data_IF_145544412356
#
_entry.id   IF_145544412356
#
_cell.length_a   1.000
_cell.length_b   1.000
_cell.length_c   1.000
_cell.angle_alpha   90.00
_cell.angle_beta   90.00
_cell.angle_gamma   90.00
#
_symmetry.space_group_name_H-M   'P 1'
#
loop_
_entity.id
_entity.type
_entity.pdbx_description
1 polymer ?
#
# COMPACT_ATOMS: atom_id res chain seq x y z
N UNK A 1 4.39 -21.12 -29.36
CA UNK A 1 3.34 -20.25 -28.01
C UNK A 1 4.08 -19.88 -26.45
N UNK A 2 4.70 -18.11 -26.92
CA UNK A 2 5.34 -18.30 -26.11
C UNK A 2 4.60 -16.49 -25.82
N UNK A 3 3.98 -16.02 -24.63
CA UNK A 3 3.33 -14.70 -24.35
C UNK A 3 4.40 -14.12 -24.53
N UNK A 4 4.34 -12.75 -25.20
CA UNK A 4 5.18 -11.50 -25.10
C UNK A 4 5.73 -11.11 -23.78
N UNK A 5 6.77 -10.90 -22.93
CA UNK A 5 6.75 -10.53 -22.01
C UNK A 5 7.26 -9.14 -21.83
N UNK A 6 5.95 -8.64 -21.63
CA UNK A 6 5.96 -6.93 -21.08
C UNK A 6 7.18 -6.42 -20.51
N UNK A 7 7.98 -5.76 -20.97
CA UNK A 7 8.64 -5.27 -20.28
C UNK A 7 8.30 -3.83 -19.70
N UNK A 8 8.68 -3.67 -17.91
CA UNK A 8 7.45 -2.37 -18.30
C UNK A 8 8.83 -1.60 -18.09
N UNK A 9 8.14 -0.21 -19.01
CA UNK A 9 9.08 0.90 -19.43
C UNK A 9 9.69 1.63 -18.49
N UNK A 10 10.91 1.75 -18.25
CA UNK A 10 11.12 2.86 -17.02
C UNK A 10 10.70 4.14 -17.24
N UNK A 11 9.27 4.94 -16.90
CA UNK A 11 8.90 5.51 -16.98
C UNK A 11 8.34 6.12 -15.37
N UNK A 12 9.07 6.78 -14.77
CA UNK A 12 8.48 7.20 -13.34
C UNK A 12 7.35 6.92 -12.53
N UNK A 13 7.42 5.50 -12.00
CA UNK A 13 6.70 5.32 -11.03
C UNK A 13 6.78 5.91 -9.72
N UNK A 14 6.59 7.41 -9.73
CA UNK A 14 7.31 8.15 -8.47
C UNK A 14 6.24 8.07 -7.61
N UNK A 15 4.94 7.07 -7.20
CA UNK A 15 3.94 7.17 -6.87
C UNK A 15 4.55 6.09 -5.74
N UNK A 16 4.75 6.12 -4.33
CA UNK A 16 5.15 4.43 -3.97
C UNK A 16 3.53 4.69 -2.52
N UNK A 17 3.35 4.12 -2.05
CA UNK A 17 2.86 3.49 -1.12
C UNK A 17 3.26 2.56 0.19
N UNK A 18 3.39 3.39 1.32
CA UNK A 18 3.71 2.50 2.93
C UNK A 18 2.55 1.96 2.71
N UNK A 19 2.33 0.31 3.80
CA UNK A 19 1.78 -0.28 4.09
C UNK A 19 2.51 -1.55 4.52
N UNK A 20 1.67 -1.18 6.17
CA UNK A 20 2.31 -2.48 6.95
C UNK A 20 3.97 -2.69 7.26
N UNK A 21 4.62 -1.51 6.56
CA UNK A 21 5.68 -1.24 7.25
C UNK A 21 6.50 -1.62 5.64
N UNK A 22 5.50 -1.96 4.50
CA UNK A 22 6.29 -2.63 3.12
C UNK A 22 5.91 -1.42 2.12
N UNK A 23 6.72 -0.78 1.16
CA UNK A 23 6.77 -0.09 0.19
C UNK A 23 6.42 -0.76 -1.12
N UNK A 24 5.11 -0.28 -1.28
CA UNK A 24 4.31 -0.63 -2.76
C UNK A 24 4.89 0.14 -3.71
N UNK A 25 4.86 -0.51 -5.17
CA UNK A 25 4.49 0.67 -6.74
C UNK A 25 3.58 0.28 -7.21
N UNK A 26 3.02 1.20 -7.59
CA UNK A 26 1.78 0.84 -8.43
C UNK A 26 2.32 0.14 -9.77
N UNK A 27 1.84 -0.93 -10.16
CA UNK A 27 1.77 -1.62 -11.20
C UNK A 27 1.11 -1.70 -12.56
N UNK A 28 -0.45 -1.49 -12.09
CA UNK A 28 -1.67 -0.96 -13.13
C UNK A 28 -2.33 -0.66 -12.36
N UNK A 29 -3.48 -0.16 -12.82
CA UNK A 29 -4.96 0.36 -13.10
C UNK A 29 -5.81 -0.24 -13.16
N UNK A 30 -7.17 -0.85 -12.48
CA UNK A 30 -8.00 -1.70 -13.23
C UNK A 30 -8.69 -0.45 -14.61
N UNK A 31 -8.84 -1.34 -15.64
CA UNK A 31 -9.29 -0.38 -16.99
C UNK A 31 -10.49 0.45 -16.51
N UNK A 32 -11.56 -0.20 -15.43
CA UNK A 32 -12.81 0.83 -14.79
C UNK A 32 -12.13 1.63 -14.27
N UNK A 33 -11.17 2.15 -13.69
CA UNK A 33 -10.49 2.87 -12.83
C UNK A 33 -10.65 2.37 -11.21
N UNK A 34 -11.42 1.88 -10.73
CA UNK A 34 -11.59 1.46 -9.52
C UNK A 34 -10.88 0.57 -8.62
N UNK A 35 -9.86 0.12 -9.29
CA UNK A 35 -8.64 -0.72 -8.22
C UNK A 35 -7.36 -0.31 -8.90
N UNK A 36 -6.71 0.10 -7.74
CA UNK A 36 -5.02 0.05 -8.25
C UNK A 36 -4.44 -1.39 -7.48
N UNK A 37 -3.90 -1.91 -8.39
CA UNK A 37 -2.99 -3.17 -8.26
C UNK A 37 -1.22 -2.81 -7.97
N UNK A 38 -0.91 -2.69 -6.74
CA UNK A 38 0.76 -2.65 -6.60
C UNK A 38 1.34 -3.61 -5.96
N UNK A 39 2.90 -3.62 -6.42
CA UNK A 39 3.54 -4.81 -5.68
C UNK A 39 4.33 -3.50 -4.67
N UNK A 40 5.07 -5.42 -4.13
CA UNK A 40 6.61 -4.45 -3.15
C UNK A 40 7.82 -3.91 -4.45
N UNK A 41 8.53 -3.36 -3.45
CA UNK A 41 9.08 -2.15 -4.82
C UNK A 41 10.79 -3.24 -4.80
N UNK A 42 10.45 -4.34 -3.39
CA UNK A 42 11.54 -5.79 -3.93
C UNK A 42 11.60 -6.87 -4.92
N UNK A 43 10.04 -6.85 -5.40
CA UNK A 43 10.05 -7.86 -6.37
C UNK A 43 10.51 -7.79 -7.12
N UNK A 44 11.55 -7.00 -7.82
CA UNK A 44 12.41 -7.24 -9.27
C UNK A 44 14.31 -7.20 -8.21
N UNK A 45 14.28 -7.26 -7.17
CA UNK A 45 15.53 -7.20 -6.69
C UNK A 45 16.00 -8.49 -6.89
N UNK A 46 17.60 -8.70 -7.32
CA UNK A 46 17.89 -9.56 -7.92
C UNK A 46 18.64 -10.60 -6.15
N UNK A 47 17.87 -11.92 -5.87
CA UNK A 47 18.76 -12.43 -4.92
C UNK A 47 17.12 -13.01 -4.40
N UNK A 48 16.53 -11.94 -4.33
CA UNK A 48 15.02 -12.30 -2.88
C UNK A 48 13.51 -11.16 -3.93
N UNK A 49 13.46 -12.17 -4.87
CA UNK A 49 11.81 -11.52 -5.21
C UNK A 49 10.88 -11.77 -4.35
N UNK A 50 10.50 -10.51 -3.73
CA UNK A 50 9.23 -10.32 -2.89
C UNK A 50 8.09 -10.48 -3.74
N UNK A 51 6.96 -11.67 -2.97
CA UNK A 51 5.45 -11.86 -3.39
C UNK A 51 4.82 -10.77 -3.07
N UNK A 52 5.30 -10.14 -1.89
CA UNK A 52 4.06 -9.00 -1.31
C UNK A 52 2.87 -7.90 -2.24
N UNK A 53 2.05 -8.02 -2.36
CA UNK A 53 0.74 -7.53 -3.54
C UNK A 53 -0.01 -6.98 -2.68
N UNK A 54 -0.42 -5.93 -2.82
CA UNK A 54 -1.68 -4.67 -2.52
C UNK A 54 -2.34 -4.35 -3.30
N UNK A 55 -3.79 -4.36 -2.94
CA UNK A 55 -4.61 -3.94 -4.13
C UNK A 55 -5.33 -2.77 -3.04
N UNK A 56 -5.65 -1.69 -3.65
CA UNK A 56 -6.01 -0.25 -2.81
C UNK A 56 -7.42 -0.06 -3.93
N UNK A 57 -8.44 1.03 -3.81
CA UNK A 57 -8.91 1.57 -4.46
C UNK A 57 -8.34 3.16 -4.70
N UNK A 58 -9.40 3.78 -5.72
CA UNK A 58 -8.76 5.59 -6.35
C UNK A 58 -8.37 6.13 -5.06
N UNK A 59 -8.60 6.60 -3.70
CA UNK A 59 -8.64 6.90 -2.63
C UNK A 59 -7.40 6.25 -2.25
N UNK A 60 -6.34 5.24 -2.64
CA UNK A 60 -5.46 4.85 -1.58
C UNK A 60 -5.99 4.22 -0.43
N UNK A 61 -7.32 3.89 0.09
CA UNK A 61 -7.74 2.84 0.52
C UNK A 61 -7.22 1.29 0.83
N UNK A 62 -6.86 0.47 1.60
CA UNK A 62 -6.45 -0.99 1.52
C UNK A 62 -8.00 -1.41 1.17
N UNK A 63 -7.70 -2.37 0.04
CA UNK A 63 -9.05 -3.00 -0.24
C UNK A 63 -8.62 -4.90 0.15
N UNK A 64 -7.25 -4.96 -0.09
CA UNK A 64 -6.49 -6.68 -0.07
C UNK A 64 -4.96 -6.57 0.21
N UNK A 65 -4.32 -6.81 0.88
CA UNK A 65 -3.23 -7.46 0.84
C UNK A 65 -2.78 -8.89 0.62
N UNK A 66 -1.98 -9.06 -0.55
CA UNK A 66 -1.66 -10.46 -0.69
C UNK A 66 -0.65 -10.97 -0.80
N UNK A 67 -0.47 -12.12 -0.45
CA UNK A 67 0.99 -13.01 -0.96
C UNK A 67 1.69 -11.93 0.58
N UNK A 68 2.65 -13.13 0.94
CA UNK A 68 3.61 -12.98 1.85
C UNK A 68 4.87 -12.14 1.86
N UNK A 69 5.37 -10.70 2.77
CA UNK A 69 6.80 -10.08 2.26
C UNK A 69 7.94 -11.32 2.56
N UNK A 70 8.48 -11.40 1.37
CA UNK A 70 10.31 -12.24 1.60
C UNK A 70 11.03 -11.65 1.87
N UNK A 71 10.67 -10.11 2.12
CA UNK A 71 11.84 -9.12 2.40
C UNK A 71 12.21 -8.46 3.66
N UNK A 72 13.17 -8.25 4.54
CA UNK A 72 13.45 -7.76 5.28
C UNK A 72 12.93 -6.38 5.84
N UNK A 73 12.65 -5.63 5.16
CA UNK A 73 12.14 -4.34 4.99
C UNK A 73 10.53 -4.02 5.66
N UNK A 74 11.22 -4.03 6.79
CA UNK A 74 10.19 -3.29 8.06
C UNK A 74 10.54 -1.46 7.92
N UNK A 75 9.92 -0.82 7.07
CA UNK A 75 9.16 0.47 7.29
C UNK A 75 8.68 0.88 8.91
N UNK A 76 9.23 1.62 9.79
CA UNK A 76 8.29 1.78 10.85
C UNK A 76 7.44 2.45 10.33
N UNK A 77 6.09 2.20 10.38
CA UNK A 77 5.16 3.22 10.25
C UNK A 77 5.14 3.80 11.91
N UNK A 78 5.16 5.59 11.85
CA UNK A 78 4.36 5.64 13.04
C UNK A 78 2.62 5.54 12.91
N UNK A 79 2.66 4.60 14.23
CA UNK A 79 1.17 4.59 14.69
C UNK A 79 0.21 5.37 14.63
N UNK A 80 -0.32 5.93 13.61
CA UNK A 80 -1.44 7.08 13.92
C UNK A 80 -2.56 6.35 14.74
N UNK A 81 -2.35 6.62 15.69
CA UNK A 81 -3.34 6.39 16.59
C UNK A 81 -4.41 7.72 16.98
N UNK A 82 -5.70 7.23 15.69
CA UNK A 82 -6.50 8.57 15.87
C UNK A 82 -7.06 8.48 17.32
N UNK A 83 -7.17 9.64 17.56
CA UNK A 83 -7.84 9.78 19.01
C UNK A 83 -9.10 9.40 18.82
N UNK A 84 -9.78 8.68 19.79
CA UNK A 84 -11.37 8.01 19.52
C UNK A 84 -12.54 9.58 20.17
N UNK A 85 -12.89 10.14 18.84
CA UNK A 85 -13.94 10.88 19.70
C UNK A 85 -15.22 10.17 20.26
N UNK A 86 -15.00 10.12 21.56
CA UNK A 86 -15.91 9.79 22.05
C UNK A 86 -15.88 10.07 23.92
N UNK A 87 -16.21 11.18 24.25
CA UNK A 87 -18.10 11.52 24.55
C UNK A 87 -17.85 12.91 24.59
N UNK A 88 -19.38 13.49 24.00
CA UNK A 88 -19.55 14.81 24.88
C UNK A 88 -20.31 14.54 26.25
N UNK A 89 -19.90 15.55 27.28
CA UNK A 89 -21.33 15.95 27.87
C UNK A 89 -20.81 17.20 29.01
N UNK A 90 -21.50 18.18 29.33
CA UNK A 90 -21.48 19.38 29.28
C UNK A 90 -22.23 19.51 30.69
N UNK A 91 -21.77 20.73 31.73
CA UNK A 91 -22.25 21.84 32.84
C UNK A 91 -21.18 22.32 33.39
N UNK A 92 -21.20 23.54 33.39
CA UNK A 92 -21.87 24.78 33.65
C UNK A 92 -22.04 24.84 35.45
N UNK A 93 -20.84 25.72 35.81
CA UNK A 93 -21.52 26.04 37.16
C UNK A 93 -21.25 25.80 38.45
N UNK A 94 -21.20 26.52 39.51
CA UNK A 94 -21.22 26.82 41.03
C UNK A 94 -20.21 25.92 42.32
N UNK A 95 -19.14 26.53 42.93
CA UNK A 95 -19.74 27.56 43.88
C UNK A 95 -18.69 27.57 44.39
#
# INVERSE_FOLDING_TARGET
MESPEVKPNKRNFSKKLPHEGFNYIVERVNEEGKKKYWRCEHYHRKGQKCAGRLHTNMEDEVLSVIGEHTCDQFVEEPVQVKPDKTIKRKAAEDL
#
